data_IF_751530635039
#
_entry.id   IF_751530635039
#
_cell.length_a   1.000
_cell.length_b   1.000
_cell.length_c   1.000
_cell.angle_alpha   90.00
_cell.angle_beta   90.00
_cell.angle_gamma   90.00
#
_symmetry.space_group_name_H-M   'P 1'
#
loop_
_entity.id
_entity.type
_entity.pdbx_description
1 polymer ?
#
# COMPACT_ATOMS: atom_id res chain seq x y z
N UNK A 1 18.84 1.18 6.31
CA UNK A 1 18.32 2.20 6.53
C UNK A 1 17.11 1.65 7.88
N UNK A 2 16.95 0.26 8.26
CA UNK A 2 16.36 -0.02 9.61
C UNK A 2 14.77 -0.38 9.37
N UNK A 3 13.89 -0.12 8.05
CA UNK A 3 13.06 -0.51 7.89
C UNK A 3 12.58 -2.09 8.73
N UNK A 4 11.37 -2.16 8.97
CA UNK A 4 10.61 -3.26 9.87
C UNK A 4 9.75 -3.78 9.57
N UNK A 5 8.76 -3.47 7.94
CA UNK A 5 7.98 -3.44 7.47
C UNK A 5 8.15 -3.88 5.93
N UNK A 6 7.72 -5.03 4.98
CA UNK A 6 8.28 -5.14 3.68
C UNK A 6 6.73 -5.58 3.20
N UNK A 7 6.31 -5.07 1.60
CA UNK A 7 5.34 -5.10 1.26
C UNK A 7 6.08 -5.76 0.13
N UNK A 8 5.31 -6.67 -0.70
CA UNK A 8 5.43 -7.45 -1.94
C UNK A 8 4.06 -7.41 -2.56
N UNK A 9 4.08 -7.15 -4.22
CA UNK A 9 2.93 -7.49 -4.90
C UNK A 9 3.15 -8.66 -5.97
N UNK A 10 4.48 -9.99 -5.67
CA UNK A 10 4.76 -10.72 -6.13
C UNK A 10 3.42 -12.12 -6.15
N UNK A 11 2.95 -12.04 -6.64
CA UNK A 11 1.88 -13.57 -6.57
C UNK A 11 3.05 -14.78 -6.68
N UNK A 12 4.05 -14.68 -8.07
CA UNK A 12 4.76 -15.87 -8.64
C UNK A 12 6.00 -15.40 -8.60
N UNK A 13 6.84 -16.20 -7.74
CA UNK A 13 8.22 -15.82 -7.69
C UNK A 13 8.76 -16.02 -8.96
N UNK A 14 9.67 -15.02 -9.34
CA UNK A 14 10.80 -15.15 -10.58
C UNK A 14 9.88 -14.49 -12.64
N UNK A 15 8.78 -14.31 -11.75
CA UNK A 15 7.63 -13.16 -12.84
C UNK A 15 7.50 -12.16 -12.24
N UNK A 16 7.83 -10.89 -13.27
CA UNK A 16 7.62 -9.56 -12.71
C UNK A 16 5.61 -9.55 -12.47
N UNK A 17 5.62 -8.84 -11.45
CA UNK A 17 4.51 -8.43 -10.70
C UNK A 17 3.37 -9.16 -12.31
N UNK A 18 3.00 -10.41 -11.97
CA UNK A 18 1.84 -10.61 -13.49
C UNK A 18 0.70 -10.18 -13.26
N UNK A 19 0.61 -8.99 -14.03
CA UNK A 19 -1.09 -8.67 -13.77
C UNK A 19 -1.93 -9.97 -14.04
N UNK A 20 -2.49 -10.35 -13.40
CA UNK A 20 -3.50 -11.65 -14.00
C UNK A 20 -4.12 -10.90 -14.63
N UNK A 21 -3.72 -11.07 -16.14
CA UNK A 21 -5.33 -10.19 -16.87
C UNK A 21 -6.73 -10.74 -16.97
N UNK A 22 -7.23 -12.28 -16.04
CA UNK A 22 -8.69 -11.93 -16.08
C UNK A 22 -8.32 -12.29 -14.39
N UNK A 23 -9.47 -11.53 -13.53
CA UNK A 23 -9.99 -11.27 -12.12
C UNK A 23 -10.18 -12.86 -11.94
N UNK A 24 -9.59 -13.92 -11.36
CA UNK A 24 -10.28 -15.47 -10.93
C UNK A 24 -11.45 -15.26 -10.06
N UNK A 25 -11.91 -15.86 -10.12
CA UNK A 25 -13.04 -16.33 -9.07
C UNK A 25 -12.37 -17.37 -8.28
N UNK A 26 -11.81 -18.52 -8.49
CA UNK A 26 -11.05 -19.25 -8.07
C UNK A 26 -9.94 -19.60 -8.56
N UNK A 27 -8.72 -19.35 -7.30
CA UNK A 27 -7.47 -19.16 -7.78
C UNK A 27 -7.02 -20.74 -7.94
N UNK A 28 -6.46 -21.30 -8.81
CA UNK A 28 -5.67 -22.57 -8.87
C UNK A 28 -4.80 -23.24 -7.96
N UNK A 29 -4.52 -24.41 -7.79
CA UNK A 29 -3.46 -24.94 -6.56
C UNK A 29 -2.09 -24.66 -6.92
N UNK A 30 -1.72 -24.10 -8.09
CA UNK A 30 -0.42 -24.04 -8.63
C UNK A 30 -0.20 -22.28 -7.74
N UNK A 31 -1.03 -22.08 -8.18
CA UNK A 31 -0.55 -19.96 -8.01
C UNK A 31 -1.16 -20.30 -5.96
N UNK A 32 -2.04 -20.63 -5.68
CA UNK A 32 -2.01 -20.80 -4.27
C UNK A 32 -0.71 -21.50 -3.03
N UNK A 33 -0.27 -22.10 -3.90
CA UNK A 33 1.14 -23.19 -3.29
C UNK A 33 2.19 -22.30 -3.92
N UNK A 34 2.38 -21.22 -5.07
CA UNK A 34 3.10 -20.48 -5.05
C UNK A 34 3.28 -19.16 -3.80
N UNK A 35 1.80 -18.70 -3.48
CA UNK A 35 1.84 -17.83 -2.65
C UNK A 35 2.45 -18.29 -1.43
N UNK A 36 1.68 -19.81 -1.02
CA UNK A 36 2.18 -20.43 0.65
C UNK A 36 3.58 -20.15 0.64
N UNK A 37 4.43 -21.02 -0.51
CA UNK A 37 5.88 -21.07 -0.43
C UNK A 37 6.49 -19.58 -0.30
N UNK A 38 5.75 -18.66 -1.40
CA UNK A 38 6.65 -17.47 -0.92
C UNK A 38 6.22 -16.96 0.26
N UNK A 39 5.44 -16.19 0.81
CA UNK A 39 5.58 -15.95 1.67
C UNK A 39 6.06 -16.74 3.03
N UNK A 40 5.75 -18.48 3.37
CA UNK A 40 6.50 -18.64 4.17
C UNK A 40 8.02 -18.63 3.60
N UNK A 41 8.45 -18.44 2.90
CA UNK A 41 10.04 -17.98 3.13
C UNK A 41 10.15 -16.58 3.30
N UNK A 42 9.80 -15.97 3.28
CA UNK A 42 9.85 -14.96 3.80
C UNK A 42 9.46 -14.68 5.36
N UNK A 43 8.59 -15.57 5.64
CA UNK A 43 8.31 -15.32 6.96
C UNK A 43 9.39 -16.09 7.77
N UNK A 44 10.07 -17.21 7.39
CA UNK A 44 10.92 -17.89 7.39
C UNK A 44 12.59 -16.96 7.89
N UNK A 45 12.74 -16.45 6.82
CA UNK A 45 13.86 -15.47 6.32
C UNK A 45 14.34 -14.38 7.52
N UNK A 46 12.95 -13.52 7.81
CA UNK A 46 12.32 -12.84 8.62
C UNK A 46 12.66 -12.79 10.09
N UNK A 47 12.04 -14.01 10.59
CA UNK A 47 10.94 -14.25 11.61
C UNK A 47 10.48 -13.46 12.46
N UNK A 48 10.68 -13.20 13.47
CA UNK A 48 9.33 -12.24 14.25
C UNK A 48 10.41 -10.29 13.91
N UNK A 49 11.16 -10.54 13.39
CA UNK A 49 12.19 -9.16 13.06
C UNK A 49 11.66 -8.23 11.91
N UNK A 50 10.37 -8.51 11.49
CA UNK A 50 10.18 -7.53 10.56
C UNK A 50 8.37 -8.17 10.43
N UNK A 51 7.38 -7.33 9.70
CA UNK A 51 6.28 -7.41 9.52
C UNK A 51 6.29 -7.62 7.70
N UNK A 52 5.61 -8.25 7.24
CA UNK A 52 5.24 -9.03 5.88
C UNK A 52 3.98 -8.47 5.59
N UNK A 53 3.79 -7.92 4.60
CA UNK A 53 2.25 -7.18 3.65
C UNK A 53 2.80 -7.76 2.51
N UNK A 54 1.25 -8.41 1.99
CA UNK A 54 1.09 -8.70 0.82
C UNK A 54 -0.26 -7.96 -0.05
N UNK A 55 0.39 -7.35 -1.26
CA UNK A 55 -0.54 -6.59 -2.09
C UNK A 55 -0.93 -7.26 -3.16
N UNK A 56 -2.58 -7.38 -3.38
CA UNK A 56 -3.31 -8.38 -4.63
C UNK A 56 -4.08 -7.68 -5.40
N UNK A 57 -3.43 -6.42 -5.11
CA UNK A 57 -4.52 -5.67 -6.16
C UNK A 57 -5.45 -6.02 -6.90
N UNK A 58 -6.03 -5.60 -8.22
CA UNK A 58 -7.84 -6.34 -8.73
C UNK A 58 -7.34 -7.86 -9.02
N UNK A 59 -6.35 -8.71 -8.54
CA UNK A 59 -5.77 -9.78 -9.37
C UNK A 59 -7.16 -11.29 -8.92
N UNK A 60 -7.95 -10.74 -8.51
CA UNK A 60 -8.70 -12.07 -7.65
C UNK A 60 -10.22 -11.43 -7.30
N UNK A 61 -11.01 -12.37 -8.23
CA UNK A 61 -12.53 -12.30 -7.42
C UNK A 61 -12.92 -12.19 -5.62
N UNK A 62 -13.77 -12.18 -5.45
CA UNK A 62 -13.91 -12.15 -3.93
C UNK A 62 -13.36 -13.72 -3.27
N UNK A 63 -14.08 -14.74 -3.83
CA UNK A 63 -13.54 -16.24 -3.52
C UNK A 63 -12.28 -16.18 -3.60
N UNK A 64 -11.95 -15.88 -4.59
CA UNK A 64 -10.57 -15.80 -4.85
C UNK A 64 -9.79 -15.44 -3.78
N UNK A 65 -9.64 -14.17 -3.65
CA UNK A 65 -9.50 -13.49 -2.10
C UNK A 65 -9.43 -14.01 -1.17
N UNK A 66 -10.62 -15.02 -0.92
CA UNK A 66 -11.46 -15.80 0.44
C UNK A 66 -9.97 -16.78 0.45
N UNK A 67 -9.71 -17.67 -0.49
CA UNK A 67 -8.51 -18.40 -0.61
C UNK A 67 -7.09 -18.02 -0.55
N UNK A 68 -6.85 -16.94 -0.62
CA UNK A 68 -5.57 -16.49 -0.36
C UNK A 68 -5.57 -15.99 0.63
N UNK A 69 -6.63 -15.54 1.40
CA UNK A 69 -6.23 -14.82 2.55
C UNK A 69 -6.16 -16.42 3.54
N UNK A 70 -7.13 -17.56 3.31
CA UNK A 70 -6.98 -18.77 3.98
C UNK A 70 -5.28 -19.01 4.35
N UNK A 71 -4.86 -19.02 2.77
CA UNK A 71 -3.42 -19.86 2.60
C UNK A 71 -2.38 -18.99 3.17
N UNK A 72 -2.34 -17.71 3.54
CA UNK A 72 -1.53 -16.54 4.36
C UNK A 72 -1.71 -16.76 5.45
N UNK A 73 -2.63 -16.57 6.15
CA UNK A 73 -3.36 -16.95 7.43
C UNK A 73 -2.22 -16.93 8.68
N UNK A 74 -2.12 -18.18 8.60
CA UNK A 74 -0.77 -18.96 9.45
C UNK A 74 0.50 -18.04 9.73
N UNK A 75 0.68 -16.99 8.51
CA UNK A 75 2.14 -16.53 8.65
C UNK A 75 1.94 -15.09 9.27
N UNK A 76 0.67 -14.61 9.83
CA UNK A 76 0.71 -13.49 10.43
C UNK A 76 1.35 -12.30 9.97
N UNK A 77 0.55 -12.21 8.77
CA UNK A 77 0.65 -10.67 8.18
C UNK A 77 0.67 -9.35 8.81
N UNK A 78 1.12 -8.31 8.92
CA UNK A 78 0.30 -6.56 9.22
C UNK A 78 -0.86 -6.73 8.38
N UNK A 79 -0.75 -6.78 6.84
CA UNK A 79 -2.17 -7.05 6.22
C UNK A 79 -1.97 -7.84 4.92
N UNK A 80 -2.85 -8.30 3.86
CA UNK A 80 -3.60 -8.28 3.22
C UNK A 80 -3.99 -7.40 2.30
N UNK A 81 -3.47 -6.89 1.21
CA UNK A 81 -4.58 -5.83 0.73
C UNK A 81 -4.89 -5.97 -0.54
N UNK A 82 -5.79 -5.49 -0.45
CA UNK A 82 -7.17 -6.02 -1.92
C UNK A 82 -8.10 -5.01 -2.42
N UNK A 83 -7.79 -5.02 -3.54
CA UNK A 83 -8.68 -3.53 -3.70
C UNK A 83 -9.81 -4.29 -4.79
N UNK A 84 -11.01 -3.83 -4.16
CA UNK A 84 -12.32 -4.37 -4.50
C UNK A 84 -13.41 -2.82 -4.50
N UNK A 85 -14.29 -2.64 -5.69
CA UNK A 85 -15.24 -1.90 -5.42
C UNK A 85 -16.54 -1.74 -5.04
N UNK A 86 -16.78 -2.85 -4.63
CA UNK A 86 -18.01 -3.16 -3.59
C UNK A 86 -17.31 -3.57 -2.31
N UNK A 87 -17.94 -2.80 -1.07
CA UNK A 87 -17.44 -3.00 0.12
C UNK A 87 -18.51 -4.05 0.69
N UNK A 88 -19.34 -4.36 0.11
CA UNK A 88 -19.83 -5.67 0.62
C UNK A 88 -19.35 -7.01 0.28
N UNK A 89 -18.70 -7.03 -0.88
CA UNK A 89 -17.93 -7.92 -1.39
C UNK A 89 -16.48 -8.32 -0.47
N UNK A 90 -15.94 -6.41 -0.08
CA UNK A 90 -14.63 -6.83 1.06
C UNK A 90 -15.12 -7.03 2.56
N UNK A 91 -16.13 -6.49 2.76
CA UNK A 91 -16.07 -7.27 4.04
C UNK A 91 -16.70 -8.53 4.13
N UNK A 92 -16.93 -9.15 3.23
CA UNK A 92 -17.39 -10.72 2.98
C UNK A 92 -15.68 -11.55 3.07
N UNK A 93 -14.83 -10.61 2.66
CA UNK A 93 -13.34 -11.31 2.29
C UNK A 93 -12.79 -11.09 3.97
N UNK A 94 -13.29 -9.99 4.18
CA UNK A 94 -12.48 -9.71 6.04
C UNK A 94 -13.21 -10.80 7.36
N UNK A 95 -14.15 -10.52 6.69
CA UNK A 95 -14.87 -11.54 7.97
C UNK A 95 -14.84 -13.03 7.48
N UNK A 96 -14.12 -13.59 6.65
CA UNK A 96 -13.59 -15.11 5.95
C UNK A 96 -12.48 -15.78 7.03
N UNK A 97 -11.40 -14.25 7.63
CA UNK A 97 -9.93 -15.02 7.58
C UNK A 97 -9.77 -13.58 8.79
N UNK A 98 -8.41 -14.06 9.56
CA UNK A 98 -7.87 -13.31 11.00
C UNK A 98 -6.42 -12.13 10.16
N UNK A 99 -6.58 -12.43 9.04
CA UNK A 99 -5.60 -11.63 8.44
C UNK A 99 -6.26 -9.94 8.33
N UNK A 100 -5.44 -9.12 8.93
CA UNK A 100 -5.95 -7.44 8.34
C UNK A 100 -5.91 -7.23 7.64
N UNK A 101 -7.36 -6.74 6.52
CA UNK A 101 -7.58 -6.03 5.81
C UNK A 101 -7.48 -4.77 5.12
N UNK A 102 -6.22 -4.29 4.27
CA UNK A 102 -6.11 -3.18 4.04
C UNK A 102 -6.99 -2.84 2.45
N UNK A 103 -7.13 -1.61 2.28
CA UNK A 103 -8.07 -1.39 1.10
C UNK A 103 -8.27 0.03 0.38
N UNK A 104 -8.63 0.33 -0.31
CA UNK A 104 -9.22 1.99 -0.42
C UNK A 104 -8.40 2.69 -1.50
N UNK A 105 -6.72 2.30 -1.80
CA UNK A 105 -5.79 3.37 -2.95
C UNK A 105 -6.22 3.95 -4.22
N UNK A 106 -7.73 3.37 -4.20
CA UNK A 106 -7.97 3.41 -5.93
C UNK A 106 -9.87 4.19 -5.16
N UNK A 107 -9.77 5.00 -4.54
CA UNK A 107 -10.79 5.39 -4.50
C UNK A 107 -10.56 6.60 -4.32
N UNK A 108 -11.53 7.76 -4.57
CA UNK A 108 -11.72 9.09 -4.47
C UNK A 108 -12.58 9.94 -3.71
N UNK A 109 -12.33 10.94 -3.33
CA UNK A 109 -13.66 11.41 -2.09
C UNK A 109 -13.70 10.48 -1.07
N UNK A 110 -13.94 11.41 0.00
CA UNK A 110 -14.91 10.96 1.27
C UNK A 110 -16.14 10.05 1.00
N UNK A 111 -16.58 10.52 -0.21
CA UNK A 111 -17.73 10.12 -0.58
C UNK A 111 -17.75 8.31 -0.74
N UNK A 112 -16.81 7.93 -1.53
CA UNK A 112 -16.14 7.01 -1.96
C UNK A 112 -15.76 6.01 -0.40
N UNK A 113 -14.96 6.44 0.11
CA UNK A 113 -14.47 5.43 0.93
C UNK A 113 -15.89 5.56 1.74
N UNK A 114 -16.47 6.60 2.62
CA UNK A 114 -17.24 6.34 3.45
C UNK A 114 -18.28 4.94 3.58
N UNK A 115 -18.84 4.47 2.90
CA UNK A 115 -19.56 3.05 2.55
C UNK A 115 -18.64 2.02 3.15
N UNK A 116 -17.18 1.90 2.72
CA UNK A 116 -16.27 0.97 3.51
C UNK A 116 -16.03 0.96 4.83
N UNK A 117 -15.86 2.21 4.92
CA UNK A 117 -15.84 2.77 6.83
C UNK A 117 -16.74 2.50 7.74
N UNK A 118 -17.77 2.74 7.07
CA UNK A 118 -18.60 2.18 8.00
C UNK A 118 -19.64 0.98 7.80
N UNK A 119 -18.85 0.32 7.25
CA UNK A 119 -19.51 -1.01 7.46
C UNK A 119 -17.67 -2.10 7.92
N UNK A 120 -17.12 -1.08 8.51
CA UNK A 120 -16.10 -1.68 8.72
C UNK A 120 -15.11 -3.04 7.96
N UNK A 121 -15.03 -2.77 6.72
CA UNK A 121 -14.88 -3.96 5.68
C UNK A 121 -13.45 -3.37 5.48
N UNK A 122 -12.01 -2.57 6.19
CA UNK A 122 -11.24 -2.76 6.43
C UNK A 122 -10.39 -2.44 7.58
N UNK A 123 -9.11 -3.38 8.19
CA UNK A 123 -8.72 -2.66 8.81
C UNK A 123 -7.84 -1.44 8.85
N UNK A 124 -7.43 -1.53 7.94
CA UNK A 124 -6.08 -0.12 7.18
C UNK A 124 -7.18 0.43 6.38
N UNK A 125 -6.99 2.20 6.40
CA UNK A 125 -7.28 2.80 4.89
C UNK A 125 -6.28 3.07 4.50
N UNK A 126 -6.38 2.86 3.05
CA UNK A 126 -5.28 2.86 2.21
C UNK A 126 -5.90 4.48 1.53
N UNK A 127 -5.25 5.64 1.39
CA UNK A 127 -5.36 6.89 1.26
C UNK A 127 -3.95 7.33 0.28
N UNK A 128 -4.47 7.58 -0.86
CA UNK A 128 -3.59 8.03 -2.33
C UNK A 128 -3.87 9.79 -2.15
N UNK A 129 -2.48 10.43 -1.86
CA UNK A 129 -2.76 11.87 -1.75
C UNK A 129 -2.93 12.31 -2.93
N UNK A 130 -2.43 11.78 -3.54
CA UNK A 130 -1.95 12.59 -5.57
C UNK A 130 -3.50 12.31 -6.17
N UNK A 131 -4.35 11.49 -5.49
CA UNK A 131 -6.02 11.16 -5.94
C UNK A 131 -6.61 12.14 -4.93
N UNK A 132 -6.36 12.33 -3.92
CA UNK A 132 -7.46 12.77 -3.01
C UNK A 132 -6.40 14.63 -2.66
N UNK A 133 -5.97 14.94 -2.67
CA UNK A 133 -5.22 15.91 -2.25
C UNK A 133 -5.36 15.63 -1.07
N UNK A 134 -4.15 17.29 -0.50
CA UNK A 134 -4.20 17.16 1.04
C UNK A 134 -5.22 17.78 1.97
N UNK A 135 -6.43 18.39 1.64
CA UNK A 135 -7.31 18.27 2.42
C UNK A 135 -8.57 17.21 2.25
N UNK A 136 -8.45 16.58 1.07
CA UNK A 136 -9.70 15.71 1.09
C UNK A 136 -8.90 14.38 1.70
N UNK A 137 -7.71 14.01 1.45
CA UNK A 137 -7.18 12.83 2.37
C UNK A 137 -7.06 12.93 3.87
N UNK A 138 -6.86 14.53 3.83
CA UNK A 138 -6.95 14.52 5.86
C UNK A 138 -8.57 14.03 6.56
N UNK A 139 -9.88 14.46 5.32
CA UNK A 139 -10.98 14.27 5.73
C UNK A 139 -11.21 13.12 5.73
N UNK A 140 -10.68 11.79 4.70
CA UNK A 140 -10.86 10.87 4.73
C UNK A 140 -9.82 10.09 5.91
N UNK A 141 -8.94 10.36 6.27
CA UNK A 141 -8.28 9.87 7.96
C UNK A 141 -9.03 10.46 8.59
N UNK A 142 -9.57 12.09 8.83
CA UNK A 142 -10.92 11.81 10.11
C UNK A 142 -11.58 11.12 10.65
N UNK A 143 -12.29 10.69 9.00
CA UNK A 143 -13.33 9.92 8.89
C UNK A 143 -13.30 8.35 9.29
N UNK A 144 -11.74 7.87 9.00
CA UNK A 144 -11.99 6.35 9.30
C UNK A 144 -11.22 6.94 10.82
N UNK A 145 -11.08 7.31 11.31
CA UNK A 145 -10.49 7.87 12.86
C UNK A 145 -11.73 7.81 13.54
N UNK A 146 -12.77 8.17 13.16
CA UNK A 146 -14.22 8.32 13.79
C UNK A 146 -14.61 6.75 14.01
N UNK A 147 -14.60 6.07 12.91
CA UNK A 147 -14.84 4.34 13.13
C UNK A 147 -13.07 3.48 13.11
N UNK A 148 -12.72 4.29 13.96
CA UNK A 148 -11.43 3.63 14.54
C UNK A 148 -10.49 2.68 14.20
N UNK A 149 -10.10 3.20 12.69
CA UNK A 149 -9.70 2.65 11.53
C UNK A 149 -8.27 3.64 11.54
N UNK A 150 -7.06 2.67 11.24
CA UNK A 150 -5.83 3.54 11.08
C UNK A 150 -5.82 3.94 9.55
N UNK A 151 -5.17 4.75 9.41
CA UNK A 151 -4.73 4.76 7.61
C UNK A 151 -3.32 5.00 7.48
N UNK A 152 -3.18 3.96 6.42
CA UNK A 152 -1.83 3.56 5.94
C UNK A 152 -1.91 3.91 4.32
N UNK A 153 -1.06 5.18 4.50
CA UNK A 153 -1.47 6.11 2.89
C UNK A 153 -0.62 5.45 1.87
N UNK A 154 -0.75 5.35 0.23
CA UNK A 154 -0.42 4.67 -0.82
C UNK A 154 0.56 6.09 -0.99
N UNK A 155 2.12 5.27 -1.48
CA UNK A 155 2.83 6.21 -1.87
C UNK A 155 4.33 4.94 -2.48
N UNK A 156 4.29 4.73 -3.99
CA UNK A 156 5.09 3.83 -4.22
C UNK A 156 5.90 4.75 -5.93
N UNK A 157 5.75 5.48 -5.80
CA UNK A 157 6.04 6.44 -7.08
C UNK A 157 7.23 7.78 -7.24
N UNK A 158 7.29 8.27 -6.38
CA UNK A 158 8.39 9.35 -6.38
C UNK A 158 8.72 10.22 -5.13
N UNK A 159 9.77 10.81 -5.07
CA UNK A 159 10.08 11.47 -4.09
C UNK A 159 9.37 12.50 -3.76
N UNK A 160 8.55 12.99 -4.84
CA UNK A 160 7.99 14.43 -4.25
C UNK A 160 6.28 13.57 -3.87
N UNK A 161 5.93 12.89 -4.32
CA UNK A 161 4.60 12.26 -3.94
C UNK A 161 5.63 11.81 -2.28
N UNK A 162 6.29 11.32 -1.60
CA UNK A 162 7.10 10.69 -0.68
C UNK A 162 7.07 12.10 0.20
N UNK A 163 7.61 12.81 0.02
CA UNK A 163 7.59 14.06 0.30
C UNK A 163 6.06 14.70 0.88
N UNK A 164 5.04 14.32 -0.13
CA UNK A 164 3.81 15.39 0.27
C UNK A 164 3.14 14.08 0.98
N UNK A 165 3.66 12.90 0.94
CA UNK A 165 2.42 12.22 1.76
C UNK A 165 3.14 12.07 3.30
N UNK A 166 4.34 12.24 3.28
CA UNK A 166 4.72 12.47 4.81
C UNK A 166 4.26 13.49 5.46
N UNK A 167 4.23 15.23 5.24
CA UNK A 167 3.15 15.82 5.41
C UNK A 167 1.97 15.38 5.75
N UNK A 168 1.21 14.67 5.16
CA UNK A 168 -0.13 14.27 5.51
C UNK A 168 0.03 13.45 6.51
N UNK A 169 0.80 12.49 6.92
CA UNK A 169 1.49 11.44 7.17
C UNK A 169 1.46 12.01 9.49
N UNK A 170 2.40 12.98 9.10
CA UNK A 170 2.71 14.43 10.02
C UNK A 170 0.80 14.81 10.71
N UNK A 171 -0.25 15.03 10.23
CA UNK A 171 -1.07 15.92 10.63
C UNK A 171 -2.26 15.13 10.94
N UNK A 172 -2.18 13.52 10.34
CA UNK A 172 -3.37 13.12 10.80
C UNK A 172 -3.32 11.98 12.33
N UNK A 173 -4.40 11.94 13.22
CA UNK A 173 -3.97 11.59 14.36
C UNK A 173 -4.21 9.78 14.45
N UNK A 174 -4.22 9.15 13.46
CA UNK A 174 -4.39 7.74 13.24
C UNK A 174 -3.43 7.23 11.96
N UNK A 175 -2.52 7.91 11.90
CA UNK A 175 -1.45 7.21 11.11
C UNK A 175 -0.53 5.69 11.55
N UNK A 176 -1.18 4.83 10.87
CA UNK A 176 -0.02 3.93 11.17
C UNK A 176 1.51 3.65 10.36
N UNK A 177 1.62 3.74 9.01
CA UNK A 177 2.52 3.63 8.28
C UNK A 177 2.63 4.49 7.28
N UNK A 178 3.37 4.63 6.71
CA UNK A 178 3.48 5.01 5.16
C UNK A 178 4.27 4.46 4.23
N UNK A 179 3.67 3.84 3.21
CA UNK A 179 4.00 3.48 2.39
C UNK A 179 5.31 3.94 1.61
N UNK A 180 6.21 3.02 1.03
CA UNK A 180 7.51 3.97 0.38
C UNK A 180 7.79 3.05 -0.86
N UNK A 181 8.50 3.48 -1.90
CA UNK A 181 9.47 2.79 -3.08
C UNK A 181 10.79 3.82 -3.10
N UNK A 182 11.98 3.08 -3.41
CA UNK A 182 13.09 3.22 -3.50
C UNK A 182 13.92 3.01 -4.72
N UNK A 183 13.29 1.70 -5.00
CA UNK A 183 14.40 1.18 -6.46
C UNK A 183 13.90 0.86 -7.79
N UNK A 184 12.28 1.81 -8.13
CA UNK A 184 11.38 1.99 -9.16
C UNK A 184 12.04 2.78 -10.63
N UNK A 185 13.48 3.17 -10.49
CA UNK A 185 14.19 3.34 -11.30
C UNK A 185 15.66 4.42 -10.62
N UNK A 186 16.82 3.90 -11.51
CA UNK A 186 17.92 4.06 -11.37
C UNK A 186 18.38 5.92 -11.13
N UNK A 187 17.66 6.89 -11.56
CA UNK A 187 17.66 8.13 -11.35
C UNK A 187 16.41 8.71 -10.84
N UNK A 188 15.81 7.96 -10.32
CA UNK A 188 14.86 8.24 -9.26
C UNK A 188 15.09 9.35 -8.31
N UNK A 189 16.45 9.49 -8.16
CA UNK A 189 16.84 10.27 -7.30
C UNK A 189 17.22 12.08 -7.81
N UNK A 190 17.57 12.19 -9.03
CA UNK A 190 17.74 13.07 -10.06
C UNK A 190 16.65 13.68 -10.49
N UNK A 191 15.19 13.55 -10.01
CA UNK A 191 14.44 14.09 -10.07
C UNK A 191 14.04 14.89 -9.43
N UNK A 192 14.31 15.24 -8.28
CA UNK A 192 14.22 16.14 -7.11
C UNK A 192 15.46 16.81 -6.75
N UNK A 193 15.12 17.91 -6.29
CA UNK A 193 16.22 18.68 -5.54
C UNK A 193 16.89 18.34 -4.19
N UNK A 194 15.93 16.93 -3.60
CA UNK A 194 16.15 17.13 -2.35
C UNK A 194 15.78 14.95 -2.33
N UNK A 195 16.77 14.24 -1.54
CA UNK A 195 16.02 12.94 -1.52
C UNK A 195 15.68 12.56 -0.28
N UNK A 196 14.44 11.70 0.24
CA UNK A 196 14.11 11.69 1.32
C UNK A 196 14.95 11.29 2.32
N UNK A 197 15.05 11.34 3.54
CA UNK A 197 15.97 10.77 4.57
C UNK A 197 15.54 10.00 5.13
N UNK A 198 15.77 8.88 5.61
CA UNK A 198 15.58 7.85 6.06
C UNK A 198 16.59 7.39 7.58
N UNK A 199 16.29 7.74 8.50
CA UNK A 199 16.79 7.72 9.97
C UNK A 199 15.98 6.19 10.33
N UNK A 200 16.80 4.91 10.61
CA UNK A 200 16.35 4.07 11.49
C UNK A 200 14.21 3.33 11.47
N UNK A 201 14.18 3.83 9.68
CA UNK A 201 12.79 3.07 9.30
C UNK A 201 11.92 4.45 9.37
N UNK A 202 11.98 5.91 9.60
CA UNK A 202 11.58 6.60 10.06
C UNK A 202 11.91 8.13 9.00
N UNK A 203 11.02 8.29 8.03
CA UNK A 203 11.61 9.37 7.19
C UNK A 203 11.56 10.76 8.22
N UNK A 204 12.76 11.41 7.80
CA UNK A 204 12.80 12.83 8.29
C UNK A 204 12.26 14.15 7.64
N UNK A 205 10.80 14.52 8.45
CA UNK A 205 9.84 15.62 7.73
C UNK A 205 11.20 16.75 7.50
N UNK A 206 11.03 17.44 5.96
CA UNK A 206 12.03 18.26 5.82
C UNK A 206 11.57 19.65 6.55
N UNK A 207 12.71 20.46 6.55
CA UNK A 207 12.35 21.72 7.63
C UNK A 207 12.42 23.10 6.42
N UNK A 208 12.80 22.93 5.12
CA UNK A 208 12.52 23.98 4.27
C UNK A 208 10.68 24.48 4.17
N UNK A 209 10.37 25.55 3.42
CA UNK A 209 9.23 25.80 2.64
C UNK A 209 8.69 24.75 1.75
N UNK A 210 7.24 25.11 1.73
CA UNK A 210 6.87 24.30 0.81
C UNK A 210 6.44 22.33 1.26
N UNK A 211 6.65 21.85 0.34
CA UNK A 211 6.92 20.21 0.81
C UNK A 211 8.47 19.72 1.13
N UNK A 212 9.21 21.06 1.24
CA UNK A 212 10.85 20.64 1.57
C UNK A 212 11.38 20.19 0.32
N UNK A 213 11.21 20.02 -1.16
CA UNK A 213 11.78 19.81 -2.43
C UNK A 213 11.46 20.36 -3.72
N UNK A 214 12.16 20.46 -5.19
CA UNK A 214 11.40 21.25 -5.86
C UNK A 214 11.81 20.03 -7.18
N UNK A 215 11.18 20.09 -8.07
CA UNK A 215 10.70 18.94 -9.69
C UNK A 215 12.43 19.41 -10.15
N UNK A 216 13.18 18.76 -10.47
CA UNK A 216 14.76 19.11 -11.04
C UNK A 216 14.53 19.03 -12.82
N UNK A 217 13.91 19.91 -13.58
CA UNK A 217 13.29 20.39 -14.78
C UNK A 217 14.67 19.66 -15.44
N UNK A 218 15.81 19.72 -15.41
CA UNK A 218 17.09 19.73 -16.53
C UNK A 218 16.75 17.95 -16.01
N UNK A 219 16.62 17.56 -14.99
CA UNK A 219 16.59 15.64 -15.11
C UNK A 219 15.75 14.92 -15.51
N UNK A 220 14.08 15.64 -14.92
CA UNK A 220 13.16 15.32 -15.99
C UNK A 220 13.22 14.91 -17.54
N UNK A 221 13.97 16.39 -17.99
CA UNK A 221 13.66 16.35 -20.14
C UNK A 221 14.75 15.50 -20.40
N UNK A 222 15.99 14.82 -19.30
CA UNK A 222 16.93 13.78 -19.70
C UNK A 222 15.90 12.04 -19.77
N UNK A 223 15.11 12.52 -19.12
CA UNK A 223 14.40 11.14 -19.03
C UNK A 223 12.67 10.90 -19.77
N UNK A 224 12.63 11.23 -20.95
CA UNK A 224 11.06 11.66 -21.11
C UNK A 224 10.25 10.39 -21.28
N UNK A 225 9.37 10.37 -21.19
CA UNK A 225 8.19 9.34 -21.35
C UNK A 225 8.26 8.92 -22.93
N UNK A 226 8.55 7.32 -22.89
CA UNK A 226 8.21 6.61 -24.26
C UNK A 226 7.96 6.59 -24.66
N UNK A 227 7.61 7.38 -25.91
CA UNK A 227 6.49 7.38 -27.20
C UNK A 227 5.84 5.72 -28.02
#
# INVERSE_FOLDING_TARGET
RGYTAFKTNMVIPGEPSRVIRNPEQNVDIATLKSIDDLIGTFRKAVGDKADILLDLNFHFKTSGFIQVAKVVEPYNLMWLEIDIYDPEALLQVKESTRVPINSAECLYTMKQYEPYLRRHAMDYCMIDLRWNGYIESRRIAALADLYEIMAAPHNYVSHLSTFMCAHLCATIPNFKIMETDFESAPWRDELTTDVPQIENGYMVLPKKPGIGTELNEKAIAKHPWPK
#
